data_IF_626431278310
#
_entry.id   IF_626431278310
#
_cell.length_a   1.000
_cell.length_b   1.000
_cell.length_c   1.000
_cell.angle_alpha   90.00
_cell.angle_beta   90.00
_cell.angle_gamma   90.00
#
_symmetry.space_group_name_H-M   'P 1'
#
loop_
_entity.id
_entity.type
_entity.pdbx_description
1 polymer ?
#
# COMPACT_ATOMS: atom_id res chain seq x y z
N UNK A 1 -34.15 20.90 -10.19
CA UNK A 1 -34.79 21.54 -8.70
C UNK A 1 -34.42 20.25 -7.41
N UNK A 2 -33.39 20.40 -6.91
CA UNK A 2 -33.40 19.67 -5.82
C UNK A 2 -33.68 19.83 -4.61
N UNK A 3 -34.62 19.71 -3.53
CA UNK A 3 -35.09 20.12 -2.23
C UNK A 3 -33.75 19.47 -1.26
N UNK A 4 -33.48 20.89 -0.34
CA UNK A 4 -32.30 21.28 0.48
C UNK A 4 -32.79 19.94 1.40
N UNK A 5 -31.87 19.23 1.98
CA UNK A 5 -32.02 18.40 2.96
C UNK A 5 -31.93 19.11 4.15
N UNK A 6 -32.67 18.83 4.96
CA UNK A 6 -33.04 19.96 6.53
C UNK A 6 -32.54 19.46 7.70
N UNK A 7 -31.59 19.02 8.10
CA UNK A 7 -30.90 18.51 9.91
C UNK A 7 -31.13 19.37 10.72
N UNK A 8 -32.54 18.73 11.59
CA UNK A 8 -32.68 19.59 13.12
C UNK A 8 -31.79 18.91 13.97
N UNK A 9 -31.13 20.15 14.61
CA UNK A 9 -30.32 19.44 15.89
C UNK A 9 -30.87 20.10 16.87
N UNK A 10 -31.14 19.35 18.10
CA UNK A 10 -31.25 18.98 19.78
C UNK A 10 -31.30 20.02 20.30
N UNK A 11 -30.50 21.48 20.17
CA UNK A 11 -29.87 22.30 20.66
C UNK A 11 -30.38 23.69 20.30
N UNK A 12 -30.89 24.58 21.35
CA UNK A 12 -31.41 26.05 21.13
C UNK A 12 -30.95 27.06 21.09
N UNK A 13 -30.91 26.59 19.55
CA UNK A 13 -30.69 28.05 18.10
C UNK A 13 -30.50 27.26 16.78
N UNK A 14 -32.41 27.28 16.64
CA UNK A 14 -33.00 26.94 15.32
C UNK A 14 -32.15 28.24 14.49
N UNK A 15 -30.90 28.13 14.14
CA UNK A 15 -30.36 28.59 12.92
C UNK A 15 -30.74 27.16 11.71
N UNK A 16 -31.34 27.27 10.93
CA UNK A 16 -31.08 26.87 9.46
C UNK A 16 -29.65 27.06 8.96
N UNK A 17 -28.89 26.17 9.20
CA UNK A 17 -27.66 26.30 7.90
C UNK A 17 -28.26 25.26 6.70
N UNK A 18 -28.53 25.77 5.72
CA UNK A 18 -28.73 25.27 4.49
C UNK A 18 -27.14 24.73 3.96
N UNK A 19 -26.96 23.46 4.00
CA UNK A 19 -25.64 22.41 3.61
C UNK A 19 -25.84 22.66 2.33
N UNK A 20 -25.39 23.90 1.24
CA UNK A 20 -24.81 23.93 0.18
C UNK A 20 -24.95 22.76 -0.73
N UNK A 21 -24.25 21.55 0.07
CA UNK A 21 -24.07 19.96 -0.62
C UNK A 21 -24.56 19.02 0.56
N UNK A 22 -24.91 17.99 0.25
CA UNK A 22 -24.95 16.84 0.45
C UNK A 22 -23.96 16.29 1.12
N UNK A 23 -23.73 16.33 2.69
CA UNK A 23 -22.74 15.57 3.65
C UNK A 23 -22.86 14.47 2.92
N UNK A 24 -23.67 13.25 2.41
CA UNK A 24 -23.66 12.10 1.80
C UNK A 24 -22.49 12.31 0.57
N UNK A 25 -23.04 13.02 -0.20
CA UNK A 25 -22.55 12.87 -1.93
C UNK A 25 -21.07 13.11 -1.44
N UNK A 26 -20.42 14.09 -0.67
CA UNK A 26 -19.00 14.46 -0.26
C UNK A 26 -18.77 13.41 0.37
N UNK A 27 -19.09 12.64 1.55
CA UNK A 27 -18.23 11.03 1.64
C UNK A 27 -18.34 10.22 0.66
N UNK A 28 -19.43 10.47 -0.57
CA UNK A 28 -18.76 9.41 -1.64
C UNK A 28 -17.76 9.69 -2.09
N UNK A 29 -16.92 11.04 -2.58
CA UNK A 29 -16.61 12.09 -3.43
C UNK A 29 -14.87 11.28 -2.72
N UNK A 30 -14.81 11.40 -1.08
CA UNK A 30 -13.88 11.05 -0.45
C UNK A 30 -13.31 9.28 -0.27
N UNK A 31 -14.53 8.88 -0.72
CA UNK A 31 -14.39 7.30 -0.82
C UNK A 31 -13.66 6.92 -1.96
N UNK A 32 -14.16 7.76 -2.66
CA UNK A 32 -13.85 7.38 -4.35
C UNK A 32 -12.33 7.76 -4.65
N UNK A 33 -12.27 9.06 -3.64
CA UNK A 33 -10.33 9.52 -3.92
C UNK A 33 -9.92 8.19 -3.12
N UNK A 34 -10.00 7.89 -1.90
CA UNK A 34 -9.20 6.87 -1.68
C UNK A 34 -9.16 5.94 -2.25
N UNK A 35 -10.50 5.10 -2.26
CA UNK A 35 -10.40 3.74 -3.20
C UNK A 35 -9.27 4.25 -4.76
N UNK A 36 -9.16 4.91 -5.21
CA UNK A 36 -7.79 5.57 -6.18
C UNK A 36 -6.40 5.15 -5.89
N UNK A 37 -6.24 6.29 -4.68
CA UNK A 37 -5.23 6.14 -4.04
C UNK A 37 -5.03 4.53 -3.33
N UNK A 38 -5.66 3.47 -2.70
CA UNK A 38 -5.89 2.90 -2.24
C UNK A 38 -5.04 1.50 -3.75
N UNK A 39 -6.18 1.90 -4.88
CA UNK A 39 -5.44 1.58 -6.00
C UNK A 39 -4.24 1.52 -6.82
N UNK A 40 -4.25 2.67 -6.86
CA UNK A 40 -2.52 2.87 -7.01
C UNK A 40 -1.68 2.20 -6.38
N UNK A 41 -1.45 2.36 -4.52
CA UNK A 41 -0.77 1.65 -3.79
C UNK A 41 -0.68 0.06 -4.34
N UNK A 42 -1.66 -0.77 -4.46
CA UNK A 42 -1.14 -1.81 -4.92
C UNK A 42 -0.96 -2.25 -6.00
N UNK A 43 -0.82 -0.95 -6.90
CA UNK A 43 -0.50 -1.43 -8.02
C UNK A 43 1.32 -1.06 -8.06
N UNK A 44 1.59 -0.22 -7.41
CA UNK A 44 3.07 0.28 -6.80
C UNK A 44 3.69 -1.19 -5.83
N UNK A 45 3.08 -1.30 -5.11
CA UNK A 45 3.63 -2.43 -3.87
C UNK A 45 3.87 -3.82 -4.52
N UNK A 46 2.84 -4.22 -6.01
CA UNK A 46 3.54 -5.45 -6.78
C UNK A 46 4.52 -5.10 -7.36
N UNK A 47 4.80 -3.70 -8.04
CA UNK A 47 6.01 -3.52 -8.50
C UNK A 47 7.22 -3.55 -7.68
N UNK A 48 7.14 -2.96 -6.30
CA UNK A 48 8.44 -2.78 -4.92
C UNK A 48 8.51 -4.61 -4.98
N UNK A 49 7.55 -5.39 -5.00
CA UNK A 49 7.38 -6.81 -4.68
C UNK A 49 8.61 -7.74 -5.56
N UNK A 50 8.25 -7.14 -6.81
CA UNK A 50 8.61 -7.60 -8.15
C UNK A 50 10.11 -7.35 -8.34
N UNK A 51 10.49 -5.93 -7.69
CA UNK A 51 12.31 -5.68 -7.67
C UNK A 51 12.63 -6.66 -6.52
N UNK A 52 11.78 -6.84 -5.11
CA UNK A 52 12.22 -7.51 -4.36
C UNK A 52 12.45 -8.69 -4.85
N UNK A 53 11.96 -9.79 -5.56
CA UNK A 53 12.19 -10.98 -5.63
C UNK A 53 13.45 -10.95 -7.15
N UNK A 54 13.44 -10.31 -7.82
CA UNK A 54 14.45 -9.88 -8.24
C UNK A 54 16.06 -9.98 -8.06
N UNK A 55 15.94 -9.09 -6.68
CA UNK A 55 16.92 -8.28 -6.36
C UNK A 55 17.99 -9.80 -5.27
N UNK A 56 16.65 -10.36 -4.46
CA UNK A 56 17.07 -11.92 -3.84
C UNK A 56 17.52 -12.68 -4.35
N UNK A 57 16.91 -13.07 -5.74
CA UNK A 57 17.02 -14.40 -6.89
C UNK A 57 18.79 -13.83 -7.67
N UNK A 58 18.54 -12.69 -7.50
CA UNK A 58 20.32 -12.50 -8.66
C UNK A 58 21.19 -12.46 -7.44
N UNK A 59 21.27 -11.92 -6.27
CA UNK A 59 21.76 -12.32 -4.85
C UNK A 59 22.08 -13.81 -4.63
N UNK A 60 20.99 -14.42 -4.23
CA UNK A 60 21.72 -15.90 -4.05
C UNK A 60 22.03 -16.58 -5.35
N UNK A 61 21.55 -16.19 -6.55
CA UNK A 61 22.51 -16.93 -7.57
C UNK A 61 24.15 -16.43 -7.56
N UNK A 62 24.20 -15.39 -7.43
CA UNK A 62 25.73 -14.84 -7.17
C UNK A 62 26.49 -15.80 -6.16
N UNK A 63 25.50 -15.77 -5.19
CA UNK A 63 26.15 -16.03 -3.97
C UNK A 63 26.62 -17.75 -4.70
N UNK A 64 25.62 -18.48 -4.80
CA UNK A 64 26.10 -19.74 -5.00
C UNK A 64 27.02 -19.89 -5.98
N UNK A 65 27.32 -19.17 -6.94
CA UNK A 65 28.07 -19.44 -8.15
C UNK A 65 29.33 -18.85 -7.35
N UNK A 66 29.73 -18.13 -6.63
CA UNK A 66 31.17 -17.88 -5.43
C UNK A 66 31.08 -18.91 -4.97
N UNK A 67 30.25 -19.62 -3.70
CA UNK A 67 30.71 -21.23 -3.42
C UNK A 67 30.83 -22.05 -4.11
N UNK A 68 29.96 -22.29 -5.54
CA UNK A 68 30.61 -23.31 -6.39
C UNK A 68 32.36 -23.30 -6.78
N UNK A 69 32.54 -22.15 -7.13
CA UNK A 69 33.73 -21.56 -7.54
C UNK A 69 34.84 -21.43 -6.87
N UNK A 70 34.63 -21.76 -4.76
CA UNK A 70 35.42 -21.92 -4.11
C UNK A 70 36.17 -20.64 -3.45
N UNK A 71 34.85 -19.37 -3.85
CA UNK A 71 35.61 -17.92 -3.58
C UNK A 71 35.19 -17.73 -1.94
N UNK A 72 34.47 -18.51 -1.59
CA UNK A 72 33.96 -18.14 -0.39
C UNK A 72 33.28 -19.84 0.27
N UNK A 73 32.85 -19.61 1.56
CA UNK A 73 32.77 -20.94 1.76
C UNK A 73 30.69 -21.23 2.13
N UNK A 74 30.27 -22.24 2.22
CA UNK A 74 29.21 -22.20 1.93
C UNK A 74 28.69 -21.82 3.34
N UNK A 75 29.32 -21.76 4.51
CA UNK A 75 29.00 -21.08 5.41
C UNK A 75 28.39 -19.58 5.61
N UNK A 76 30.16 -18.81 4.35
CA UNK A 76 30.17 -17.68 4.66
C UNK A 76 29.14 -17.16 3.37
N UNK A 77 28.82 -17.63 2.52
CA UNK A 77 27.55 -17.35 1.54
C UNK A 77 26.03 -17.56 2.37
N UNK A 78 25.73 -18.09 3.52
CA UNK A 78 24.89 -18.14 4.02
C UNK A 78 24.70 -17.13 4.70
N UNK A 79 25.84 -16.86 5.47
CA UNK A 79 25.39 -15.18 6.27
C UNK A 79 25.83 -14.40 5.50
N UNK A 80 26.46 -14.21 4.81
CA UNK A 80 26.26 -13.08 3.75
C UNK A 80 24.92 -12.64 2.89
N UNK A 81 24.52 -14.20 2.18
CA UNK A 81 22.88 -14.27 1.75
C UNK A 81 21.56 -13.69 2.53
N UNK A 82 21.91 -14.17 3.87
CA UNK A 82 20.88 -13.83 5.02
C UNK A 82 21.39 -11.95 5.56
N UNK A 83 22.29 -11.45 5.84
CA UNK A 83 22.60 -10.26 5.86
C UNK A 83 21.99 -9.11 4.65
N UNK A 84 22.48 -9.89 3.67
CA UNK A 84 22.00 -9.13 2.10
C UNK A 84 19.98 -8.99 1.79
N UNK A 85 19.87 -10.07 2.17
CA UNK A 85 18.07 -10.45 2.09
C UNK A 85 17.30 -9.45 3.25
N UNK A 86 18.03 -9.04 4.01
CA UNK A 86 18.01 -8.28 5.32
C UNK A 86 18.16 -7.01 4.87
N UNK A 87 18.61 -6.69 4.57
CA UNK A 87 19.51 -5.41 3.76
C UNK A 87 18.18 -5.13 2.25
N UNK A 88 18.36 -5.86 1.22
CA UNK A 88 17.60 -5.60 -0.06
C UNK A 88 15.69 -5.57 0.89
N UNK A 89 15.37 -6.46 1.99
CA UNK A 89 14.08 -6.59 2.78
C UNK A 89 13.39 -4.70 3.34
N UNK A 90 14.83 -4.12 3.82
CA UNK A 90 14.92 -3.47 4.58
C UNK A 90 14.78 -1.75 3.44
N UNK A 91 15.58 -2.06 2.68
CA UNK A 91 15.19 -1.02 1.89
C UNK A 91 13.97 -0.91 0.63
N UNK A 92 13.83 -2.21 0.04
CA UNK A 92 11.88 -2.01 -0.67
C UNK A 92 11.26 -1.88 0.41
N UNK A 93 11.31 -1.78 1.60
CA UNK A 93 9.98 -1.44 2.48
C UNK A 93 10.17 -0.04 3.13
N UNK A 94 10.95 0.45 2.41
CA UNK A 94 11.17 2.70 2.46
C UNK A 94 10.46 2.87 1.25
N UNK A 95 9.90 2.53 -0.10
CA UNK A 95 9.06 2.75 -0.78
C UNK A 95 7.80 1.78 -0.81
N UNK A 96 7.34 0.93 -0.07
CA UNK A 96 6.31 0.34 0.00
C UNK A 96 4.92 1.07 1.20
N UNK A 97 3.84 1.02 0.19
CA UNK A 97 2.87 1.76 0.68
C UNK A 97 2.60 1.71 2.39
N UNK A 98 2.13 2.42 2.94
CA UNK A 98 1.70 2.58 4.42
C UNK A 98 0.81 1.33 4.61
N UNK A 99 -0.13 1.00 3.86
CA UNK A 99 -0.90 0.19 4.17
C UNK A 99 -0.03 -1.61 4.04
N UNK A 100 0.72 -1.57 3.14
CA UNK A 100 1.24 -2.76 2.31
C UNK A 100 2.41 -2.61 3.45
N UNK A 101 2.99 -1.91 4.02
CA UNK A 101 4.53 -2.04 5.23
C UNK A 101 3.17 -2.40 6.62
N UNK A 102 1.96 -2.00 6.76
CA UNK A 102 1.56 -2.63 8.24
C UNK A 102 1.33 -4.40 7.76
N UNK A 103 0.87 -4.50 6.33
CA UNK A 103 1.11 -6.12 6.51
C UNK A 103 2.36 -6.62 6.77
N UNK A 104 3.01 -6.08 5.91
CA UNK A 104 4.44 -6.94 6.31
C UNK A 104 5.01 -7.06 7.53
N UNK A 105 4.85 -6.22 8.22
CA UNK A 105 5.67 -5.63 9.91
C UNK A 105 4.68 -6.77 10.74
N UNK A 106 3.31 -6.88 10.26
CA UNK A 106 2.55 -7.87 10.88
C UNK A 106 2.96 -9.45 10.61
N UNK A 107 3.73 -9.71 9.75
CA UNK A 107 3.85 -10.85 9.09
C UNK A 107 5.27 -11.07 9.59
N UNK A 108 6.32 -9.58 9.81
CA UNK A 108 7.44 -10.02 10.45
C UNK A 108 8.05 -8.42 10.60
N UNK A 109 7.91 -8.10 12.04
CA UNK A 109 8.69 -6.75 12.43
C UNK A 109 10.42 -6.36 12.07
N UNK A 110 10.94 -7.78 12.06
CA UNK A 110 12.62 -7.66 11.78
C UNK A 110 13.03 -8.79 10.85
N UNK A 111 14.16 -8.85 10.33
CA UNK A 111 14.83 -10.15 9.71
C UNK A 111 14.41 -11.00 10.71
N UNK A 112 15.19 -12.42 10.81
CA UNK A 112 15.17 -13.53 11.13
C UNK A 112 17.00 -13.56 11.80
N UNK A 113 17.11 -13.90 12.83
CA UNK A 113 18.39 -13.98 13.20
C UNK A 113 19.15 -15.30 12.12
N UNK A 114 20.42 -15.72 12.16
CA UNK A 114 21.34 -15.89 11.39
C UNK A 114 21.19 -17.55 11.72
N UNK A 115 21.15 -17.69 13.34
CA UNK A 115 21.26 -18.55 14.18
C UNK A 115 19.80 -19.73 14.02
N UNK A 116 18.55 -18.84 14.44
CA UNK A 116 17.17 -19.20 13.75
C UNK A 116 17.22 -19.72 12.67
N UNK A 117 17.95 -19.59 11.31
CA UNK A 117 18.05 -19.85 10.26
C UNK A 117 18.35 -20.93 9.68
N UNK A 118 19.79 -20.85 10.56
CA UNK A 118 20.45 -22.87 10.49
C UNK A 118 19.50 -23.69 11.48
N UNK A 119 19.28 -23.29 12.58
CA UNK A 119 18.18 -24.49 13.17
C UNK A 119 17.37 -24.64 13.19
N UNK A 120 16.26 -23.45 12.18
CA UNK A 120 14.92 -23.86 11.64
C UNK A 120 15.19 -24.87 10.79
N UNK A 121 16.67 -24.50 9.35
CA UNK A 121 16.83 -25.73 8.66
C UNK A 121 17.32 -26.89 8.93
N UNK A 122 17.95 -27.59 10.14
CA UNK A 122 18.85 -29.02 10.67
C UNK A 122 17.56 -29.16 11.42
N UNK A 123 16.27 -28.08 11.91
CA UNK A 123 15.17 -29.29 12.07
C UNK A 123 14.38 -29.44 11.09
N UNK A 124 14.28 -29.17 10.31
CA UNK A 124 13.59 -29.23 8.69
C UNK A 124 14.19 -30.90 8.20
N UNK A 125 15.45 -30.71 7.84
CA UNK A 125 16.35 -31.97 7.18
C UNK A 125 16.47 -33.17 8.67
N UNK A 126 16.76 -32.83 9.64
CA UNK A 126 17.36 -33.83 10.51
C UNK A 126 16.99 -34.14 12.02
N UNK A 127 15.64 -32.72 12.06
CA UNK A 127 15.06 -33.25 13.65
C UNK A 127 16.48 -32.59 14.64
N UNK A 128 17.35 -32.14 14.46
CA UNK A 128 18.52 -31.73 15.57
C UNK A 128 18.72 -30.18 15.01
N UNK A 129 19.45 -30.04 16.38
CA UNK A 129 20.11 -28.35 16.34
C UNK A 129 20.94 -28.51 15.40
N UNK A 130 21.04 -27.46 14.70
CA UNK A 130 22.23 -27.14 14.24
C UNK A 130 23.64 -27.53 14.96
N UNK A 131 24.15 -26.90 15.91
CA UNK A 131 25.04 -27.28 16.94
C UNK A 131 25.22 -28.87 16.56
N UNK A 132 24.36 -29.49 17.32
CA UNK A 132 24.39 -31.08 16.96
C UNK A 132 24.71 -31.80 15.83
N UNK A 133 24.93 -30.97 14.55
CA UNK A 133 25.46 -31.79 13.51
C UNK A 133 26.35 -32.00 13.22
N UNK A 134 26.69 -33.01 12.67
CA UNK A 134 28.02 -33.37 12.00
C UNK A 134 28.51 -32.64 10.58
N UNK A 135 30.16 -32.08 10.52
CA UNK A 135 30.43 -31.39 9.27
C UNK A 135 29.63 -31.68 8.01
N UNK A 136 28.90 -32.65 8.11
CA UNK A 136 28.51 -33.13 6.99
C UNK A 136 27.12 -32.79 6.31
N UNK A 137 25.95 -33.02 7.91
CA UNK A 137 25.11 -32.74 8.11
C UNK A 137 24.96 -31.03 8.08
N UNK A 138 26.01 -30.34 8.67
CA UNK A 138 26.27 -28.67 8.46
C UNK A 138 26.50 -28.15 7.25
N UNK A 139 26.77 -28.82 5.97
CA UNK A 139 27.22 -28.44 5.15
C UNK A 139 26.14 -28.88 3.90
N UNK A 140 25.11 -29.80 4.23
CA UNK A 140 23.72 -29.84 3.39
C UNK A 140 22.51 -29.21 4.25
N UNK A 141 22.93 -28.47 5.06
CA UNK A 141 21.88 -27.48 5.54
C UNK A 141 22.25 -26.23 5.00
N UNK A 142 23.89 -25.98 4.88
CA UNK A 142 23.96 -24.80 4.20
C UNK A 142 23.57 -24.33 2.76
N UNK A 143 24.18 -25.46 2.07
CA UNK A 143 23.51 -25.44 0.38
C UNK A 143 21.89 -25.34 -0.07
N UNK A 144 21.42 -25.92 1.15
CA UNK A 144 19.91 -26.20 1.28
C UNK A 144 19.28 -24.64 1.52
N UNK A 145 19.98 -23.81 2.74
CA UNK A 145 19.86 -22.37 2.80
C UNK A 145 20.06 -21.60 1.48
N UNK A 146 21.45 -21.62 0.87
CA UNK A 146 21.62 -21.31 -0.02
C UNK A 146 20.43 -21.16 -1.61
N UNK A 147 20.18 -22.33 -1.63
CA UNK A 147 19.50 -22.75 -2.69
C UNK A 147 17.63 -22.11 -2.22
N UNK A 148 17.41 -21.77 -1.12
CA UNK A 148 16.27 -21.26 -0.53
C UNK A 148 16.29 -19.57 -0.52
N UNK A 149 17.18 -19.17 -0.48
CA UNK A 149 17.94 -17.65 -0.27
C UNK A 149 16.95 -16.66 -1.38
N UNK A 150 17.33 -17.46 -2.83
CA UNK A 150 16.48 -16.66 -3.82
C UNK A 150 15.08 -16.77 -3.92
N UNK A 151 14.65 -17.79 -2.90
CA UNK A 151 12.65 -18.61 -3.12
C UNK A 151 12.23 -17.43 -2.47
N UNK A 152 10.86 -17.27 -3.13
CA UNK A 152 9.95 -16.18 -2.41
C UNK A 152 9.09 -16.81 -1.64
N UNK A 153 7.85 -16.20 -0.83
CA UNK A 153 7.07 -16.46 0.06
C UNK A 153 5.84 -17.19 -0.98
N UNK A 154 5.70 -17.84 -1.48
CA UNK A 154 4.23 -17.94 -2.55
C UNK A 154 2.65 -17.64 -2.77
N UNK A 155 2.52 -17.91 -1.02
CA UNK A 155 1.00 -17.16 -0.90
C UNK A 155 1.38 -15.75 -0.95
N UNK A 156 2.16 -15.18 -0.17
CA UNK A 156 2.27 -13.60 -0.31
C UNK A 156 2.42 -13.21 -1.42
N UNK A 157 3.24 -13.70 -2.19
CA UNK A 157 3.46 -13.43 -3.89
C UNK A 157 2.45 -13.43 -4.55
N UNK A 158 2.07 -14.30 -4.54
CA UNK A 158 0.07 -14.94 -5.01
C UNK A 158 -0.75 -13.57 -4.24
N UNK A 159 -0.94 -13.05 -3.20
CA UNK A 159 -1.47 -11.87 -2.37
C UNK A 159 -1.17 -10.76 -3.25
N UNK A 160 0.10 -10.61 -3.82
CA UNK A 160 0.27 -8.88 -3.83
C UNK A 160 0.48 -9.12 -5.63
N UNK A 161 0.39 -9.92 -6.47
CA UNK A 161 -0.50 -10.41 -7.65
C UNK A 161 -2.09 -10.17 -8.37
N UNK A 162 -2.70 -10.78 -6.69
CA UNK A 162 -4.55 -10.60 -6.92
C UNK A 162 -4.18 -9.14 -7.16
N UNK A 163 -3.49 -8.39 -5.49
CA UNK A 163 -3.77 -6.83 -5.23
C UNK A 163 -3.62 -6.07 -6.65
N UNK A 164 -2.58 -6.35 -7.56
CA UNK A 164 -1.89 -5.87 -8.71
C UNK A 164 -3.58 -5.72 -9.56
N UNK A 165 -3.97 -7.07 -9.81
CA UNK A 165 -5.08 -7.02 -10.73
C UNK A 165 -6.31 -6.00 -10.33
N UNK A 166 -6.46 -6.22 -8.86
CA UNK A 166 -7.73 -5.65 -7.98
C UNK A 166 -7.68 -3.89 -8.05
N UNK A 167 -6.02 -3.57 -8.24
CA UNK A 167 -5.68 -2.23 -8.23
C UNK A 167 -6.22 -1.26 -9.82
N UNK A 168 -5.44 -2.61 -10.79
CA UNK A 168 -5.92 -2.03 -11.98
C UNK A 168 -7.14 -1.58 -12.60
N UNK A 169 -7.78 -2.74 -12.09
CA UNK A 169 -9.63 -2.85 -12.04
C UNK A 169 -10.44 -1.37 -11.01
N UNK A 170 -9.85 -1.17 -9.94
CA UNK A 170 -10.00 -0.09 -9.39
C UNK A 170 -9.76 1.20 -9.89
N UNK A 171 -8.68 1.56 -10.27
CA UNK A 171 -8.42 2.94 -11.17
C UNK A 171 -9.77 2.80 -12.56
N UNK A 172 -9.80 1.55 -13.25
CA UNK A 172 -10.59 1.68 -14.41
C UNK A 172 -12.35 1.92 -13.90
N UNK A 173 -12.49 1.54 -12.46
CA UNK A 173 -13.93 1.51 -12.14
C UNK A 173 -13.94 2.92 -11.75
N UNK A 174 -13.19 4.07 -10.68
CA UNK A 174 -12.93 4.99 -10.55
C UNK A 174 -13.11 6.33 -11.75
N UNK A 175 -12.39 5.36 -12.88
CA UNK A 175 -12.68 6.41 -14.04
C UNK A 175 -13.51 6.68 -14.80
N UNK A 176 -14.18 5.35 -14.58
CA UNK A 176 -15.80 5.07 -15.33
C UNK A 176 -16.83 6.26 -14.75
N UNK A 177 -16.74 6.16 -13.74
CA UNK A 177 -17.43 7.05 -12.62
C UNK A 177 -17.29 8.07 -12.29
N UNK A 178 -16.26 8.74 -12.71
CA UNK A 178 -16.00 10.64 -12.57
C UNK A 178 -16.09 10.28 -14.14
N UNK A 179 -16.16 9.65 -15.07
CA UNK A 179 -16.79 9.71 -16.81
C UNK A 179 -18.32 10.39 -16.11
N UNK A 180 -18.85 9.65 -15.81
CA UNK A 180 -20.18 9.38 -15.66
C UNK A 180 -20.85 10.69 -14.78
N UNK A 181 -20.24 11.06 -13.72
CA UNK A 181 -20.19 12.21 -12.91
C UNK A 181 -20.34 13.41 -13.65
N UNK A 182 -18.97 13.28 -14.58
CA UNK A 182 -19.08 14.56 -15.40
C UNK A 182 -19.65 14.80 -17.01
N UNK A 183 -20.24 13.23 -17.36
CA UNK A 183 -20.97 13.63 -18.51
C UNK A 183 -22.93 14.12 -18.40
N UNK A 184 -23.28 13.40 -16.97
CA UNK A 184 -24.30 13.88 -16.33
C UNK A 184 -24.35 15.49 -16.18
N UNK A 185 -22.94 15.77 -15.07
CA UNK A 185 -23.02 17.04 -14.83
C UNK A 185 -23.83 18.23 -15.58
N UNK A 186 -24.61 19.16 -14.74
CA UNK A 186 -25.41 20.27 -15.78
C UNK A 186 -24.09 21.32 -16.20
N UNK A 187 -23.09 21.25 -15.49
CA UNK A 187 -21.76 22.24 -15.66
C UNK A 187 -20.64 21.21 -16.02
N UNK A 188 -20.43 20.40 -17.01
CA UNK A 188 -19.28 19.41 -17.41
C UNK A 188 -17.56 20.07 -17.02
N UNK A 189 -17.28 20.94 -17.87
CA UNK A 189 -15.73 21.86 -17.10
C UNK A 189 -15.88 22.19 -15.73
N UNK A 190 -17.36 22.83 -14.80
CA UNK A 190 -16.89 22.51 -13.52
C UNK A 190 -16.80 21.47 -12.70
N UNK A 191 -17.61 20.42 -13.24
CA UNK A 191 -17.19 18.93 -13.04
C UNK A 191 -15.90 18.52 -12.70
N UNK A 192 -15.32 18.69 -14.00
CA UNK A 192 -14.09 18.35 -14.67
C UNK A 192 -13.13 18.49 -13.91
N UNK A 193 -13.04 20.17 -13.55
CA UNK A 193 -12.46 20.38 -12.97
C UNK A 193 -12.15 19.89 -11.13
N UNK A 194 -13.66 19.87 -10.67
CA UNK A 194 -13.49 18.95 -9.15
C UNK A 194 -13.18 17.40 -9.21
N UNK A 195 -13.35 16.96 -10.43
CA UNK A 195 -12.82 15.46 -10.27
C UNK A 195 -11.49 15.61 -10.60
N UNK A 196 -10.60 16.24 -11.59
CA UNK A 196 -9.44 16.13 -11.75
C UNK A 196 -9.00 17.01 -10.14
N UNK A 197 -9.32 17.77 -8.86
CA UNK A 197 -8.73 17.99 -7.60
C UNK A 197 -9.53 16.48 -6.77
N UNK A 198 -10.51 15.93 -6.97
CA UNK A 198 -10.34 14.66 -6.28
C UNK A 198 -9.38 14.36 -6.71
N UNK A 199 -9.27 13.02 -7.95
CA UNK A 199 -8.41 12.48 -8.51
C UNK A 199 -6.83 12.91 -7.83
N UNK A 200 -6.27 14.29 -8.22
CA UNK A 200 -5.39 15.07 -7.57
C UNK A 200 -4.74 15.21 -6.66
N UNK A 201 -5.77 15.49 -5.39
CA UNK A 201 -5.64 16.10 -4.27
C UNK A 201 -5.57 14.93 -3.57
N UNK A 202 -6.57 13.43 -4.20
CA UNK A 202 -6.36 12.26 -3.56
C UNK A 202 -5.15 11.92 -3.10
N UNK A 203 -4.21 12.10 -4.09
CA UNK A 203 -2.77 12.12 -3.52
C UNK A 203 -1.95 12.38 -2.42
N UNK A 204 -2.29 13.43 -2.09
CA UNK A 204 -2.20 14.31 -0.77
C UNK A 204 -2.71 14.44 0.26
N UNK A 205 -3.72 13.85 0.16
CA UNK A 205 -5.30 13.10 1.31
C UNK A 205 -4.74 12.20 1.73
N UNK A 206 -4.28 11.41 0.94
CA UNK A 206 -4.16 9.79 1.37
C UNK A 206 -3.00 9.18 2.21
N UNK A 207 -1.89 10.46 1.70
CA UNK A 207 -0.53 10.16 2.40
C UNK A 207 -0.87 10.53 4.26
N UNK A 208 -1.44 11.27 4.79
CA UNK A 208 -2.32 11.54 5.86
C UNK A 208 -2.81 10.29 6.38
N UNK A 209 -3.76 9.89 5.61
CA UNK A 209 -4.65 8.90 6.15
C UNK A 209 -3.83 7.58 5.81
N UNK A 210 -3.07 7.20 5.00
CA UNK A 210 -1.71 5.95 5.59
C UNK A 210 -0.81 6.06 6.94
N UNK A 211 -0.42 7.50 6.94
CA UNK A 211 0.18 7.77 8.17
C UNK A 211 -0.51 7.39 9.64
N UNK A 212 -1.64 7.89 9.37
CA UNK A 212 -2.58 7.64 10.71
C UNK A 212 -3.19 6.14 11.13
N UNK A 213 -3.15 5.59 9.98
CA UNK A 213 -3.52 4.21 10.13
C UNK A 213 -2.58 2.93 11.10
N UNK A 214 -1.33 3.13 10.34
CA UNK A 214 -0.16 2.80 11.31
C UNK A 214 0.24 3.25 12.41
N UNK A 215 -0.31 4.11 13.29
CA UNK A 215 -0.30 5.02 14.68
C UNK A 215 -1.77 4.46 15.39
N UNK A 216 -2.12 4.49 15.08
CA UNK A 216 -3.80 4.42 15.62
C UNK A 216 -4.63 3.11 15.39
N UNK A 217 -4.34 2.15 14.97
CA UNK A 217 -4.76 0.78 14.57
C UNK A 217 -3.17 -0.20 14.38
N UNK A 218 -3.32 -0.64 15.36
CA UNK A 218 -2.09 -1.98 15.50
C UNK A 218 -2.05 -2.78 14.50
N UNK A 219 -0.89 -3.07 13.95
CA UNK A 219 -0.30 -4.09 12.84
C UNK A 219 -1.59 -5.24 12.80
N UNK A 220 -2.97 -5.44 12.55
CA UNK A 220 -3.74 -6.40 12.85
C UNK A 220 -5.32 -5.86 12.42
N UNK A 221 -5.76 -4.79 12.43
CA UNK A 221 -7.33 -4.29 12.15
C UNK A 221 -7.56 -3.87 10.96
N UNK A 222 -8.14 -4.26 9.93
CA UNK A 222 -8.21 -4.13 8.52
C UNK A 222 -9.73 -3.18 9.10
N UNK A 223 -10.44 -3.44 9.77
CA UNK A 223 -11.59 -2.77 10.51
C UNK A 223 -11.63 -1.30 11.05
N UNK A 224 -9.93 -1.41 11.35
CA UNK A 224 -9.78 0.29 12.28
C UNK A 224 -8.86 0.49 10.92
N UNK A 225 -7.93 0.00 10.30
CA UNK A 225 -7.53 0.81 9.11
C UNK A 225 -8.76 1.21 7.64
N UNK A 226 -9.50 -0.01 7.75
CA UNK A 226 -10.82 1.11 7.27
C UNK A 226 -11.38 2.11 7.67
N UNK A 227 -11.79 2.10 9.00
CA UNK A 227 -12.02 3.41 10.07
C UNK A 227 -11.16 4.27 9.51
N UNK A 228 -9.97 4.41 9.85
CA UNK A 228 -8.93 5.47 9.93
C UNK A 228 -8.55 6.29 8.20
N UNK A 229 -8.90 4.93 7.17
CA UNK A 229 -8.77 5.50 5.64
C UNK A 229 -10.11 6.10 5.80
N UNK A 230 -11.43 5.87 6.05
CA UNK A 230 -12.50 6.58 5.86
C UNK A 230 -12.48 8.24 6.76
N UNK A 231 -11.75 8.11 8.10
CA UNK A 231 -11.54 9.38 8.59
C UNK A 231 -10.55 10.17 8.20
N UNK A 232 -9.40 9.24 8.34
CA UNK A 232 -8.27 10.44 7.82
C UNK A 232 -8.36 10.84 5.66
N UNK A 233 -9.73 10.03 5.31
CA UNK A 233 -9.96 10.33 3.81
C UNK A 233 -10.92 11.41 3.68
N UNK A 234 -11.98 11.17 5.26
CA UNK A 234 -12.80 12.40 5.76
C UNK A 234 -11.62 13.42 5.93
N UNK A 235 -10.63 13.70 6.65
CA UNK A 235 -9.75 14.84 6.86
C UNK A 235 -9.07 15.20 5.88
N UNK A 236 -8.70 14.00 4.72
CA UNK A 236 -7.49 14.98 3.97
C UNK A 236 -8.39 15.20 2.21
N UNK A 237 -9.61 14.69 2.42
CA UNK A 237 -10.57 14.96 0.83
C UNK A 237 -11.61 16.33 1.74
N UNK A 238 -11.37 16.05 3.59
CA UNK A 238 -12.65 17.58 3.30
C UNK A 238 -11.53 18.63 3.65
N UNK A 239 -10.03 18.52 3.10
CA UNK A 239 -9.05 19.33 3.25
C UNK A 239 -9.34 19.65 1.52
N UNK A 240 -9.10 18.25 0.90
CA UNK A 240 -9.07 18.56 -0.45
C UNK A 240 -10.84 19.29 -1.28
N UNK A 241 -11.78 18.91 -0.51
CA UNK A 241 -13.26 19.49 -1.29
C UNK A 241 -13.77 20.66 -0.33
N UNK A 242 -13.16 21.16 0.71
CA UNK A 242 -13.02 22.83 1.08
C UNK A 242 -12.20 23.40 0.38
N UNK A 243 -11.03 22.96 -0.02
CA UNK A 243 -10.44 23.62 -1.57
C UNK A 243 -11.11 23.59 -2.37
N UNK A 244 -11.49 22.90 -2.58
CA UNK A 244 -12.60 22.52 -4.36
C UNK A 244 -13.49 23.78 -4.52
N UNK A 245 -14.50 23.38 -2.69
CA UNK A 245 -15.56 24.59 -2.83
C UNK A 245 -15.13 26.07 -2.39
N UNK A 246 -13.87 25.87 -1.82
CA UNK A 246 -13.22 27.54 -1.99
C UNK A 246 -13.06 28.13 -3.02
N UNK A 247 -13.11 27.51 -3.86
CA UNK A 247 -12.15 27.50 -5.18
C UNK A 247 -13.88 27.66 -5.97
N UNK A 248 -15.28 27.07 -5.57
CA UNK A 248 -15.96 26.83 -6.63
C UNK A 248 -16.42 28.32 -7.30
N UNK A 249 -16.38 29.74 -6.88
CA UNK A 249 -16.64 30.66 -7.85
C UNK A 249 -15.68 30.72 -8.65
N UNK A 250 -14.27 30.67 -8.28
CA UNK A 250 -13.31 30.76 -9.38
C UNK A 250 -13.40 29.11 -10.42
N UNK A 251 -13.71 28.12 -9.91
CA UNK A 251 -13.84 27.09 -10.99
C UNK A 251 -15.17 27.84 -12.49
N UNK A 252 -16.18 28.00 -11.48
CA UNK A 252 -17.18 28.62 -12.11
C UNK A 252 -16.73 29.75 -13.28
N UNK A 253 -15.89 30.75 -12.96
CA UNK A 253 -15.31 31.78 -13.73
C UNK A 253 -14.39 31.80 -14.73
N UNK A 254 -13.47 30.03 -14.24
CA UNK A 254 -12.65 29.31 -15.47
C UNK A 254 -13.79 28.32 -15.99
N UNK A 255 -14.63 28.11 -16.12
CA UNK A 255 -15.57 27.61 -16.72
C UNK A 255 -16.07 28.64 -18.10
N UNK A 256 -15.98 29.58 -17.70
CA UNK A 256 -16.35 30.13 -18.81
C UNK A 256 -14.73 30.78 -20.11
N UNK A 257 -13.80 31.45 -19.29
CA UNK A 257 -13.11 31.11 -20.09
C UNK A 257 -12.56 29.96 -21.09
N UNK A 258 -12.89 30.37 -22.67
CA UNK A 258 -12.94 29.53 -23.72
C UNK A 258 -11.17 29.15 -23.63
N UNK A 259 -10.88 28.27 -22.95
CA UNK A 259 -9.59 27.18 -23.24
C UNK A 259 -10.01 26.26 -24.05
N UNK A 260 -10.38 26.35 -25.14
CA UNK A 260 -10.40 25.36 -26.35
C UNK A 260 -10.88 25.71 -27.37
#
# INVERSE_FOLDING_TARGET
MTEPYIVTGSYVVQREHALRDSPLDRALELMEGAALRFSLDAISDEKIRASYLRNIKRMSQQTMEDVKAGKITAQEGVAFSHEMRNKILVEHRKWTSAQGLAVVQRKKKDGRTLKWLMDRYSNDLFKKNYESLSAAEQKKVHYTILEAAGRDDAKFTKGTKKMLIMGKLGVLVTAALATYQILNAENKPKETARQGIIVGGGALGGVLAGMGVSALCGPGAPICAIAVVLVGSVAGGVAGGVVADSLDEELEEFSHWDIF
#
